data_IF_087442268392
#
_entry.id   IF_087442268392
#
_cell.length_a   1.000
_cell.length_b   1.000
_cell.length_c   1.000
_cell.angle_alpha   90.00
_cell.angle_beta   90.00
_cell.angle_gamma   90.00
#
_symmetry.space_group_name_H-M   'P 1'
#
loop_
_entity.id
_entity.type
_entity.pdbx_description
1 polymer ?
#
# COMPACT_ATOMS: atom_id res chain seq x y z
N UNK A 1 -15.50 2.11 6.94
CA UNK A 1 -15.22 0.88 6.61
C UNK A 1 -14.91 0.99 4.86
N UNK A 2 -13.53 1.06 4.10
CA UNK A 2 -12.84 1.46 2.93
C UNK A 2 -13.78 0.41 2.31
N UNK A 3 -14.35 0.79 1.39
CA UNK A 3 -15.19 0.04 -0.11
C UNK A 3 -14.15 -0.62 -0.78
N UNK A 4 -14.74 -1.94 -1.30
CA UNK A 4 -13.71 -2.08 -2.25
C UNK A 4 -13.94 -1.67 -4.03
N UNK A 5 -12.23 -0.62 -4.18
CA UNK A 5 -12.60 -0.31 -5.38
C UNK A 5 -11.67 -1.01 -6.10
N UNK A 6 -12.24 -0.35 -7.56
CA UNK A 6 -11.88 -1.27 -8.95
C UNK A 6 -10.20 -1.10 -8.97
N UNK A 7 -9.41 -2.52 -9.53
CA UNK A 7 -8.41 -2.69 -9.37
C UNK A 7 -7.34 -1.87 -10.73
N UNK A 8 -6.47 -1.23 -10.16
CA UNK A 8 -5.53 -0.26 -10.68
C UNK A 8 -4.74 -1.15 -11.85
N UNK A 9 -5.11 -1.28 -12.85
CA UNK A 9 -4.19 -2.45 -14.01
C UNK A 9 -2.68 -1.73 -13.91
N UNK A 10 -1.80 -2.40 -13.78
CA UNK A 10 -0.37 -1.99 -13.37
C UNK A 10 0.76 -1.81 -14.58
N UNK A 11 0.29 -2.18 -15.08
CA UNK A 11 1.12 -2.38 -17.13
C UNK A 11 0.57 -1.55 -18.03
N UNK A 12 1.36 -0.92 -19.51
CA UNK A 12 1.01 -0.26 -20.09
C UNK A 12 0.28 -0.90 -21.11
N UNK A 13 -0.69 -0.18 -22.06
CA UNK A 13 -1.93 -0.84 -22.96
C UNK A 13 -0.96 -1.60 -23.87
N UNK A 14 0.47 -1.97 -24.16
CA UNK A 14 1.15 -2.65 -24.64
C UNK A 14 1.43 -4.26 -24.10
N UNK A 15 1.58 -3.89 -22.42
CA UNK A 15 1.81 -5.28 -22.09
C UNK A 15 0.46 -6.24 -21.92
N UNK A 16 -0.63 -5.13 -21.56
CA UNK A 16 -2.20 -5.68 -21.29
C UNK A 16 -2.02 -6.42 -22.91
N UNK A 17 -1.67 -5.86 -24.06
CA UNK A 17 -2.35 -7.04 -25.76
C UNK A 17 -1.17 -8.13 -25.58
N UNK A 18 -0.12 -8.43 -24.83
CA UNK A 18 0.86 -9.51 -24.66
C UNK A 18 0.22 -10.28 -23.80
N UNK A 19 -0.53 -10.14 -22.54
CA UNK A 19 -0.86 -10.82 -21.74
C UNK A 19 -2.41 -11.31 -22.12
N UNK A 20 -3.16 -10.70 -23.01
CA UNK A 20 -4.48 -10.79 -23.39
C UNK A 20 -5.24 -10.37 -22.12
N UNK A 21 -5.17 -9.03 -21.61
CA UNK A 21 -5.62 -8.22 -20.31
C UNK A 21 -6.18 -7.38 -20.64
N UNK A 22 -6.47 -7.12 -22.25
CA UNK A 22 -6.97 -5.81 -22.65
C UNK A 22 -8.41 -5.41 -22.18
N UNK A 23 -9.20 -5.57 -21.71
CA UNK A 23 -10.79 -5.47 -21.10
C UNK A 23 -9.85 -4.73 -19.73
N UNK A 24 -9.11 -5.63 -19.29
CA UNK A 24 -8.76 -5.11 -17.76
C UNK A 24 -7.84 -3.61 -18.01
N UNK A 25 -7.24 -3.35 -18.83
CA UNK A 25 -6.67 -2.20 -19.02
C UNK A 25 -7.46 -0.98 -19.41
N UNK A 26 -8.62 -1.54 -20.05
CA UNK A 26 -9.31 -0.47 -20.80
C UNK A 26 -10.69 -0.33 -19.46
N UNK A 27 -10.74 -1.12 -18.93
CA UNK A 27 -11.90 -0.80 -17.68
C UNK A 27 -10.68 -0.06 -17.10
N UNK A 28 -9.62 -0.24 -16.36
CA UNK A 28 -8.96 0.30 -15.32
C UNK A 28 -8.52 1.80 -15.54
N UNK A 29 -8.40 2.14 -17.46
CA UNK A 29 -7.96 3.28 -18.21
C UNK A 29 -9.17 4.14 -18.03
N UNK A 30 -10.18 3.56 -17.94
CA UNK A 30 -11.61 4.44 -18.21
C UNK A 30 -11.55 4.86 -16.64
N UNK A 31 -11.67 4.15 -15.61
CA UNK A 31 -11.96 4.70 -14.26
C UNK A 31 -10.86 5.74 -13.93
N UNK A 32 -9.16 5.19 -14.26
CA UNK A 32 -8.36 6.35 -13.90
C UNK A 32 -8.63 7.89 -14.88
N UNK A 33 -9.35 7.79 -15.85
CA UNK A 33 -10.14 9.00 -16.40
C UNK A 33 -10.91 9.75 -15.93
N UNK A 34 -12.14 8.97 -15.30
CA UNK A 34 -13.00 9.18 -14.43
C UNK A 34 -12.32 9.70 -13.16
N UNK A 35 -11.96 9.06 -12.34
CA UNK A 35 -10.90 9.76 -11.26
C UNK A 35 -10.32 11.00 -11.47
N UNK A 36 -9.20 11.65 -12.93
CA UNK A 36 -8.95 12.35 -13.18
C UNK A 36 -9.85 13.61 -12.92
N UNK A 37 -10.73 13.17 -13.65
CA UNK A 37 -12.14 14.47 -13.45
C UNK A 37 -12.78 14.75 -12.61
N UNK A 38 -12.88 14.04 -11.71
CA UNK A 38 -13.46 14.14 -10.54
C UNK A 38 -12.65 15.17 -9.55
N UNK A 39 -11.12 14.50 -9.74
CA UNK A 39 -10.25 15.61 -8.97
C UNK A 39 -10.52 16.90 -9.51
N UNK A 40 -10.62 17.06 -10.76
CA UNK A 40 -10.73 18.28 -11.29
C UNK A 40 -11.57 19.11 -10.95
N UNK A 41 -13.14 18.40 -10.88
CA UNK A 41 -14.20 18.66 -10.31
C UNK A 41 -14.23 19.29 -8.91
N UNK A 42 -13.68 18.08 -7.79
CA UNK A 42 -13.35 18.37 -6.50
C UNK A 42 -12.54 19.81 -6.87
N UNK A 43 -11.63 20.20 -7.33
CA UNK A 43 -10.73 21.54 -7.60
C UNK A 43 -11.30 22.17 -7.97
N UNK A 44 -11.95 22.44 -8.87
CA UNK A 44 -12.53 23.81 -9.46
C UNK A 44 -13.84 24.07 -8.18
N UNK A 45 -14.26 22.93 -7.83
CA UNK A 45 -15.96 23.43 -6.79
C UNK A 45 -15.44 23.60 -5.81
N UNK A 46 -14.29 23.48 -4.65
CA UNK A 46 -13.94 23.85 -3.56
C UNK A 46 -12.31 24.95 -3.86
N UNK A 47 -12.48 25.55 -4.42
CA UNK A 47 -11.52 26.66 -4.80
C UNK A 47 -12.12 28.08 -4.28
N UNK A 48 -11.76 28.71 -2.96
CA UNK A 48 -12.12 29.80 -2.71
C UNK A 48 -11.25 31.19 -2.67
N UNK A 49 -11.59 31.39 -3.37
CA UNK A 49 -11.25 33.26 -3.71
C UNK A 49 -9.86 33.38 -4.10
N UNK A 50 -9.18 34.46 -4.19
CA UNK A 50 -7.76 34.97 -4.97
C UNK A 50 -6.99 34.32 -4.87
N UNK A 51 -6.50 33.81 -3.82
CA UNK A 51 -5.19 33.10 -3.84
C UNK A 51 -4.92 31.90 -3.72
N UNK A 52 -6.20 30.68 -4.31
CA UNK A 52 -6.34 29.85 -4.70
C UNK A 52 -5.71 28.15 -3.95
N UNK A 53 -6.59 28.48 -2.74
CA UNK A 53 -6.28 27.59 -2.01
C UNK A 53 -7.43 26.53 -1.84
N UNK A 54 -7.65 25.21 -1.47
CA UNK A 54 -9.08 24.37 -2.00
C UNK A 54 -9.41 24.60 -0.40
N UNK A 55 -10.61 24.46 0.06
CA UNK A 55 -11.14 24.08 1.30
C UNK A 55 -10.63 22.81 1.77
N UNK A 56 -10.63 22.88 3.15
CA UNK A 56 -10.30 21.24 3.91
C UNK A 56 -11.28 20.73 3.34
N UNK A 57 -11.02 19.03 3.11
CA UNK A 57 -11.47 17.97 2.79
C UNK A 57 -12.03 17.74 1.27
N UNK A 58 -11.72 18.87 0.14
CA UNK A 58 -11.93 18.63 -1.53
C UNK A 58 -11.58 17.26 -1.42
N UNK A 59 -10.13 16.86 -0.98
CA UNK A 59 -9.63 15.26 -1.55
C UNK A 59 -10.76 14.41 -0.85
N UNK A 60 -11.32 14.48 -0.01
CA UNK A 60 -11.80 13.17 0.85
C UNK A 60 -12.84 12.84 -0.03
N UNK A 61 -13.91 13.33 -0.72
CA UNK A 61 -14.97 12.98 -1.41
C UNK A 61 -14.43 11.92 -2.79
N UNK A 62 -13.20 12.26 -3.29
CA UNK A 62 -12.89 11.47 -4.42
C UNK A 62 -11.78 10.34 -4.21
N UNK A 63 -11.16 10.43 -2.96
CA UNK A 63 -11.17 9.46 -1.85
C UNK A 63 -11.86 7.98 -1.32
N UNK A 64 -13.23 8.43 -1.22
CA UNK A 64 -14.21 7.71 -0.86
C UNK A 64 -15.00 7.22 -1.77
N UNK A 65 -14.94 7.52 -3.30
CA UNK A 65 -15.40 7.44 -4.62
C UNK A 65 -14.46 6.35 -5.10
N UNK A 66 -13.11 6.86 -5.18
CA UNK A 66 -11.82 5.73 -5.78
C UNK A 66 -11.19 5.02 -5.51
N UNK A 67 -10.71 5.42 -4.11
CA UNK A 67 -9.62 5.03 -2.99
C UNK A 67 -8.15 5.62 -3.37
N UNK A 68 -7.54 5.51 -2.43
CA UNK A 68 -6.24 5.88 -2.19
C UNK A 68 -5.36 5.29 -3.64
N UNK A 69 -5.65 4.03 -3.65
CA UNK A 69 -4.32 3.23 -4.70
C UNK A 69 -4.59 4.16 -6.31
N UNK A 70 -6.01 4.34 -6.63
CA UNK A 70 -6.68 5.06 -7.70
C UNK A 70 -6.10 6.62 -7.70
N UNK A 71 -6.64 7.11 -6.91
CA UNK A 71 -6.18 8.87 -6.44
C UNK A 71 -4.54 8.53 -7.03
N UNK A 72 -3.82 8.10 -6.10
CA UNK A 72 -2.12 8.57 -6.05
C UNK A 72 -1.58 8.17 -7.39
N UNK A 73 -2.47 6.83 -7.96
CA UNK A 73 -1.85 6.48 -9.50
C UNK A 73 -2.11 7.66 -10.46
N UNK A 74 -3.22 8.37 -10.79
CA UNK A 74 -3.79 9.57 -11.34
C UNK A 74 -2.95 11.08 -11.11
N UNK A 75 -2.72 11.03 -9.36
CA UNK A 75 -1.63 12.10 -9.18
C UNK A 75 -0.17 12.11 -9.29
N UNK A 76 0.24 10.63 -9.31
CA UNK A 76 1.64 10.87 -9.93
C UNK A 76 1.56 10.43 -11.44
N UNK A 77 0.60 10.05 -11.95
CA UNK A 77 0.82 10.24 -13.21
C UNK A 77 0.48 12.16 -13.84
N UNK A 78 -0.34 13.00 -13.26
CA UNK A 78 -0.44 14.21 -13.12
C UNK A 78 0.99 14.81 -13.18
N UNK A 79 1.87 14.66 -11.81
CA UNK A 79 3.08 15.24 -11.60
C UNK A 79 3.88 14.94 -12.59
N UNK A 80 3.95 13.78 -13.21
CA UNK A 80 4.68 13.33 -14.41
C UNK A 80 4.68 14.04 -15.72
N UNK A 81 3.46 14.64 -15.67
CA UNK A 81 3.10 15.44 -16.94
C UNK A 81 2.34 17.14 -16.66
N UNK A 82 3.59 17.23 -15.76
CA UNK A 82 3.47 19.21 -15.85
C UNK A 82 4.41 19.25 -16.67
N UNK A 83 4.51 20.34 -17.53
CA UNK A 83 5.36 21.25 -18.67
C UNK A 83 6.38 21.73 -17.90
N UNK A 84 6.39 22.22 -16.34
CA UNK A 84 7.20 22.82 -14.96
C UNK A 84 6.94 22.24 -14.27
N UNK A 85 8.11 21.41 -14.16
CA UNK A 85 8.15 20.43 -12.44
C UNK A 85 8.58 21.46 -11.48
N UNK A 86 8.94 22.53 -11.64
CA UNK A 86 9.85 23.67 -10.50
C UNK A 86 7.88 24.57 -9.77
N UNK A 87 6.95 24.19 -10.75
CA UNK A 87 5.74 25.03 -9.95
C UNK A 87 4.82 24.03 -8.68
N UNK A 88 5.53 22.91 -8.21
CA UNK A 88 5.71 21.96 -7.22
C UNK A 88 6.63 22.13 -6.14
N UNK A 89 6.14 21.54 -5.22
CA UNK A 89 7.38 21.62 -4.36
C UNK A 89 8.06 20.22 -4.69
N UNK A 90 9.36 20.01 -3.99
CA UNK A 90 10.12 19.00 -4.48
C UNK A 90 9.77 17.77 -3.48
N UNK A 91 8.99 18.10 -2.37
CA UNK A 91 8.11 17.11 -1.25
C UNK A 91 7.38 16.31 -2.08
N UNK A 92 6.43 17.42 -2.91
CA UNK A 92 5.15 16.37 -3.66
C UNK A 92 5.40 15.74 -4.65
N UNK A 93 7.22 16.46 -5.87
CA UNK A 93 7.53 15.87 -6.50
C UNK A 93 8.25 14.20 -6.20
N UNK A 94 8.83 14.08 -4.84
CA UNK A 94 9.44 12.78 -4.66
C UNK A 94 8.16 11.52 -4.16
N UNK A 95 7.10 12.13 -3.44
CA UNK A 95 6.10 11.87 -2.98
C UNK A 95 5.45 10.72 -4.63
N UNK A 96 5.13 11.67 -5.46
CA UNK A 96 4.82 11.56 -6.75
C UNK A 96 5.64 10.37 -7.64
N UNK A 97 6.61 9.74 -7.19
CA UNK A 97 7.35 9.06 -7.55
C UNK A 97 7.39 7.46 -7.07
N UNK A 98 6.88 7.61 -5.69
CA UNK A 98 6.66 6.57 -5.05
C UNK A 98 5.78 5.59 -6.14
N UNK A 99 4.94 5.69 -6.88
CA UNK A 99 3.82 4.96 -7.45
C UNK A 99 4.28 5.03 -8.85
N UNK A 100 4.56 3.73 -9.53
CA UNK A 100 4.95 3.92 -10.55
C UNK A 100 3.96 3.30 -11.53
N UNK A 101 4.01 4.48 -12.39
CA UNK A 101 2.92 4.83 -13.57
C UNK A 101 3.89 3.98 -14.83
N UNK A 102 3.41 3.34 -15.53
CA UNK A 102 3.98 2.79 -16.58
C UNK A 102 3.84 3.89 -17.82
N UNK A 103 5.18 4.48 -18.82
CA UNK A 103 5.11 5.37 -19.53
C UNK A 103 4.31 5.04 -21.08
N UNK A 104 3.24 5.69 -21.50
CA UNK A 104 2.79 5.68 -22.04
C UNK A 104 1.83 7.39 -22.40
N UNK A 105 2.29 8.31 -23.38
CA UNK A 105 2.37 9.36 -23.66
C UNK A 105 1.18 9.72 -24.48
N UNK A 106 1.06 8.48 -24.93
CA UNK A 106 -0.59 8.46 -26.05
C UNK A 106 -1.47 8.59 -25.12
N UNK A 107 -1.69 7.65 -23.64
CA UNK A 107 -2.86 7.39 -23.23
C UNK A 107 -3.13 8.30 -21.88
N UNK A 108 -1.42 8.23 -21.28
CA UNK A 108 -0.88 9.23 -19.95
C UNK A 108 -2.02 10.55 -20.02
N UNK A 109 -2.09 11.50 -20.86
CA UNK A 109 -2.19 12.02 -21.21
C UNK A 109 -3.82 12.74 -20.39
N UNK A 110 -4.57 11.63 -21.02
CA UNK A 110 -5.78 11.49 -20.76
C UNK A 110 -6.22 11.41 -19.28
N UNK A 111 -5.66 11.19 -18.02
CA UNK A 111 -5.78 10.90 -17.02
C UNK A 111 -4.79 11.99 -16.37
N UNK A 112 -4.04 12.77 -16.60
CA UNK A 112 -3.82 14.14 -16.00
C UNK A 112 -4.65 15.25 -16.17
N UNK A 113 -4.70 15.18 -14.62
CA UNK A 113 -5.07 16.27 -13.86
C UNK A 113 -4.88 17.60 -14.63
N UNK A 114 -6.00 18.59 -15.39
CA UNK A 114 -5.81 19.89 -15.62
C UNK A 114 -6.28 20.58 -14.79
N UNK A 115 -5.41 21.01 -13.86
CA UNK A 115 -5.74 21.98 -12.56
C UNK A 115 -4.16 22.75 -12.75
N UNK A 116 -4.33 24.28 -12.52
CA UNK A 116 -3.07 24.96 -12.17
C UNK A 116 -1.94 23.83 -10.86
N UNK A 117 -0.86 23.79 -11.26
CA UNK A 117 0.19 22.97 -9.95
C UNK A 117 0.23 23.62 -8.88
N UNK A 118 -0.25 24.92 -8.22
CA UNK A 118 -0.67 25.31 -6.89
C UNK A 118 -1.97 24.42 -6.04
N UNK A 119 -3.14 24.53 -7.13
CA UNK A 119 -4.14 23.56 -6.41
C UNK A 119 -3.97 22.28 -6.43
N UNK A 120 -3.50 21.52 -7.47
CA UNK A 120 -3.00 19.94 -7.80
C UNK A 120 -1.71 20.03 -6.29
N UNK A 121 -0.87 20.93 -6.16
CA UNK A 121 -0.37 20.39 -5.14
C UNK A 121 -0.97 20.57 -3.69
N UNK A 122 -2.12 21.55 -3.01
CA UNK A 122 -2.41 21.62 -2.37
C UNK A 122 -3.69 20.52 -2.48
N UNK A 123 -4.37 19.69 -3.13
CA UNK A 123 -5.42 18.68 -3.15
C UNK A 123 -4.01 17.23 -2.83
N UNK A 124 -2.81 16.97 -3.10
CA UNK A 124 -1.98 16.56 -2.54
C UNK A 124 -1.26 16.24 -1.91
N UNK A 125 -1.79 17.18 -0.96
CA UNK A 125 -1.43 17.58 0.35
C UNK A 125 -2.69 17.12 1.54
N UNK A 126 -3.82 17.41 0.84
CA UNK A 126 -4.84 16.96 1.50
C UNK A 126 -5.63 15.42 1.41
N UNK A 127 -4.83 14.53 0.48
CA UNK A 127 -4.67 13.29 0.26
C UNK A 127 -3.91 12.49 1.26
N UNK A 128 -2.62 13.32 1.29
CA UNK A 128 -1.53 12.62 1.85
C UNK A 128 -2.21 12.96 3.14
N UNK A 129 -2.47 14.09 3.97
CA UNK A 129 -2.95 14.03 4.66
C UNK A 129 -4.15 12.80 5.30
N UNK A 130 -5.16 12.79 4.76
CA UNK A 130 -6.03 11.68 4.82
C UNK A 130 -5.49 10.38 4.81
N UNK A 131 -4.37 10.13 3.97
CA UNK A 131 -3.38 8.76 4.02
C UNK A 131 -2.99 8.84 5.24
N UNK A 132 -1.83 9.55 6.11
CA UNK A 132 -1.36 9.50 7.45
C UNK A 132 -2.63 9.47 8.74
N UNK A 133 -3.56 10.27 8.54
CA UNK A 133 -4.73 9.64 9.25
C UNK A 133 -4.84 8.20 9.83
N UNK A 134 -5.12 7.76 8.42
CA UNK A 134 -5.06 6.19 8.29
C UNK A 134 -4.05 5.80 9.88
N UNK A 135 -2.90 5.89 10.02
CA UNK A 135 -2.35 5.03 10.70
C UNK A 135 -1.60 3.94 10.40
N UNK A 136 -1.39 4.02 9.22
CA UNK A 136 -0.67 2.23 8.53
C UNK A 136 0.78 2.34 8.82
N UNK A 137 1.04 1.60 9.07
CA UNK A 137 2.80 1.03 8.94
C UNK A 137 3.37 1.14 7.32
N UNK A 138 4.55 1.74 7.09
CA UNK A 138 5.23 2.13 6.08
C UNK A 138 6.77 2.11 6.27
N UNK A 139 7.87 2.15 5.68
CA UNK A 139 9.10 1.62 5.08
C UNK A 139 9.80 2.62 6.83
N UNK A 140 9.16 3.45 7.05
CA UNK A 140 9.89 4.09 8.34
C UNK A 140 9.52 3.60 9.37
N UNK A 141 8.92 2.97 9.65
CA UNK A 141 8.57 2.12 10.88
C UNK A 141 9.46 0.86 10.87
N UNK A 142 10.67 0.13 9.94
CA UNK A 142 11.00 -0.47 9.89
C UNK A 142 12.46 -0.26 9.86
N UNK A 143 13.40 -1.51 10.31
CA UNK A 143 14.78 -1.18 10.70
C UNK A 143 15.60 -1.37 9.39
N UNK A 144 17.15 -1.18 9.25
CA UNK A 144 17.68 -2.07 7.95
C UNK A 144 17.17 -1.96 6.66
N UNK A 145 18.32 -2.93 6.15
CA UNK A 145 18.07 -2.86 5.00
C UNK A 145 17.14 -3.79 4.58
N UNK A 146 15.76 -3.76 4.06
CA UNK A 146 14.81 -4.91 3.51
C UNK A 146 15.34 -6.25 2.63
N UNK A 147 16.63 -5.56 2.28
CA UNK A 147 17.19 -6.97 1.10
C UNK A 147 18.09 -8.16 1.62
N UNK A 148 18.66 -8.01 2.66
CA UNK A 148 19.45 -8.30 3.90
C UNK A 148 18.88 -8.87 4.97
N UNK A 149 17.60 -8.65 5.46
CA UNK A 149 16.90 -8.90 6.27
C UNK A 149 16.42 -10.51 6.82
N UNK A 150 16.54 -10.56 7.91
CA UNK A 150 16.62 -12.49 8.28
C UNK A 150 14.81 -11.91 8.91
N UNK A 151 13.89 -12.56 7.95
CA UNK A 151 12.17 -12.00 8.70
C UNK A 151 12.20 -13.50 9.64
N UNK A 152 12.74 -14.85 9.70
CA UNK A 152 12.42 -15.65 10.53
C UNK A 152 12.28 -15.30 12.38
N UNK A 153 10.90 -15.30 12.97
CA UNK A 153 10.91 -15.00 14.36
C UNK A 153 10.85 -13.48 14.55
N UNK A 154 10.49 -12.91 13.32
CA UNK A 154 10.51 -11.12 13.46
C UNK A 154 9.19 -10.49 13.13
N UNK A 155 8.61 -9.41 13.53
CA UNK A 155 7.56 -8.84 13.50
C UNK A 155 7.93 -7.91 11.90
N UNK A 156 7.07 -8.50 10.91
CA UNK A 156 7.15 -7.79 9.34
C UNK A 156 6.30 -7.01 9.60
N UNK A 157 6.39 -5.99 8.71
CA UNK A 157 5.27 -4.74 8.36
C UNK A 157 4.27 -4.94 6.70
N UNK A 158 3.79 -5.74 6.35
CA UNK A 158 2.57 -6.07 4.90
C UNK A 158 2.95 -4.65 4.61
N UNK A 159 2.89 -4.52 3.06
CA UNK A 159 3.23 -3.36 2.75
C UNK A 159 1.29 -2.87 2.30
N UNK A 160 1.02 -1.83 2.25
CA UNK A 160 -0.66 -1.14 1.67
C UNK A 160 -0.60 -1.73 0.21
N UNK A 161 0.05 -1.87 -0.62
CA UNK A 161 0.55 -2.44 -1.81
C UNK A 161 -0.57 -3.40 -1.76
N UNK A 162 0.27 -4.35 -0.65
CA UNK A 162 -0.45 -5.94 -1.09
C UNK A 162 -1.73 -6.14 -0.66
N UNK A 163 -2.32 -5.20 0.53
CA UNK A 163 -3.47 -5.52 1.09
C UNK A 163 -4.92 -4.62 0.36
N UNK A 164 -5.71 -5.21 0.00
CA UNK A 164 -6.71 -4.05 -0.19
C UNK A 164 -7.27 -3.30 0.52
N UNK A 165 -7.42 -2.25 0.25
CA UNK A 165 -8.00 -0.83 0.84
C UNK A 165 -8.84 -1.13 1.85
N UNK A 166 -9.98 -2.26 1.48
CA UNK A 166 -11.06 -2.56 2.35
C UNK A 166 -10.46 -3.20 3.80
N UNK A 167 -9.40 -3.71 3.89
CA UNK A 167 -8.09 -4.15 4.89
C UNK A 167 -7.47 -2.90 5.29
N UNK A 168 -7.27 -1.73 5.10
CA UNK A 168 -6.23 -1.18 5.65
C UNK A 168 -6.34 -0.52 7.00
N UNK A 169 -6.12 -1.51 8.07
CA UNK A 169 -5.70 -1.16 9.29
C UNK A 169 -4.37 -1.57 9.67
N UNK A 170 -4.23 -0.75 10.72
CA UNK A 170 -2.82 -1.22 11.54
C UNK A 170 -2.56 -2.78 12.16
N UNK A 171 -3.39 -3.30 12.57
CA UNK A 171 -4.04 -4.73 12.83
C UNK A 171 -3.67 -5.41 12.15
N UNK A 172 -4.44 -4.86 10.43
CA UNK A 172 -4.05 -6.31 9.45
C UNK A 172 -2.47 -6.08 8.84
N UNK A 173 -1.88 -5.29 9.04
CA UNK A 173 -0.28 -5.22 8.62
C UNK A 173 0.86 -5.83 9.66
N UNK A 174 1.02 -5.96 10.93
CA UNK A 174 1.61 -6.82 11.29
C UNK A 174 1.19 -8.01 11.37
N UNK A 175 2.79 -8.59 10.98
CA UNK A 175 2.64 -10.17 10.91
C UNK A 175 3.81 -10.80 11.52
N UNK A 176 3.81 -11.83 12.52
CA UNK A 176 5.10 -12.59 13.04
C UNK A 176 5.76 -13.75 11.70
N UNK A 177 6.76 -13.30 10.88
CA UNK A 177 7.54 -14.39 10.63
C UNK A 177 7.96 -15.70 10.92
N UNK A 178 7.13 -16.23 10.71
CA UNK A 178 7.48 -18.04 11.54
C UNK A 178 8.66 -19.28 10.62
N UNK A 179 8.52 -18.77 9.22
CA UNK A 179 9.53 -19.25 8.51
C UNK A 179 9.23 -19.24 6.73
N UNK A 180 9.78 -20.32 6.35
CA UNK A 180 9.69 -20.09 5.26
C UNK A 180 11.09 -19.87 4.30
N UNK A 181 11.33 -20.34 3.15
CA UNK A 181 12.77 -19.47 2.18
C UNK A 181 12.41 -17.99 2.51
N UNK A 182 11.62 -17.75 2.14
CA UNK A 182 11.86 -16.55 1.50
C UNK A 182 11.88 -15.24 2.93
N UNK A 183 11.77 -16.45 3.89
CA UNK A 183 12.74 -15.34 5.05
C UNK A 183 14.20 -15.09 5.02
N UNK A 184 15.17 -15.92 4.99
CA UNK A 184 16.47 -15.53 4.19
C UNK A 184 16.10 -14.80 3.03
N UNK A 185 17.10 -13.58 3.49
CA UNK A 185 17.78 -13.24 2.19
C UNK A 185 18.57 -13.48 0.81
N UNK A 186 18.42 -13.25 -0.30
CA UNK A 186 19.55 -13.92 -1.12
C UNK A 186 18.87 -15.39 -1.58
N UNK A 187 17.38 -16.01 -0.52
CA UNK A 187 17.45 -17.23 -1.37
C UNK A 187 16.43 -17.27 -2.35
N UNK A 188 16.82 -18.57 -3.56
CA UNK A 188 15.36 -18.56 -4.45
C UNK A 188 14.18 -18.30 -3.96
N UNK A 189 13.82 -19.16 -3.01
CA UNK A 189 12.15 -19.24 -2.49
C UNK A 189 11.92 -17.87 -1.72
N UNK A 190 10.74 -17.25 -2.26
CA UNK A 190 10.05 -16.22 -1.93
C UNK A 190 8.99 -16.06 -0.68
N UNK A 191 8.77 -17.25 -0.32
CA UNK A 191 7.48 -18.47 0.45
C UNK A 191 7.90 -17.93 1.90
N UNK A 192 6.81 -16.74 2.50
CA UNK A 192 7.08 -16.40 4.01
C UNK A 192 6.17 -16.94 4.51
N UNK A 193 6.25 -17.55 5.85
CA UNK A 193 4.68 -18.35 6.29
C UNK A 193 4.67 -17.55 7.66
N UNK A 194 3.33 -16.62 7.85
CA UNK A 194 3.54 -15.87 8.67
C UNK A 194 2.22 -15.75 9.32
N UNK A 195 1.62 -15.43 10.60
CA UNK A 195 0.38 -15.14 11.25
C UNK A 195 0.50 -13.50 11.52
N UNK A 196 -1.05 -13.19 11.39
CA UNK A 196 -1.64 -11.53 11.35
C UNK A 196 -1.35 -11.19 13.02
N UNK A 197 -0.82 -10.57 13.74
CA UNK A 197 -0.56 -10.46 14.98
C UNK A 197 -2.50 -9.32 15.30
N UNK A 198 -3.03 -8.86 14.46
CA UNK A 198 -4.37 -8.54 14.81
C UNK A 198 -5.55 -9.59 14.99
N UNK A 199 -5.66 -10.63 14.00
CA UNK A 199 -6.36 -11.66 14.13
C UNK A 199 -6.04 -13.07 14.26
N UNK A 200 -4.54 -13.44 14.10
CA UNK A 200 -4.05 -14.47 14.25
C UNK A 200 -3.91 -15.50 13.02
N UNK A 201 -4.58 -14.80 11.75
CA UNK A 201 -4.75 -15.29 10.37
C UNK A 201 -3.49 -15.83 10.17
N UNK A 202 -3.38 -17.32 9.66
CA UNK A 202 -2.06 -17.96 8.86
C UNK A 202 -2.12 -17.88 7.62
N UNK A 203 -0.89 -17.63 6.78
CA UNK A 203 -1.08 -17.01 5.47
C UNK A 203 0.73 -16.88 4.89
N UNK A 204 0.36 -18.02 3.54
CA UNK A 204 1.67 -17.63 2.78
C UNK A 204 1.87 -16.59 2.40
N UNK A 205 2.68 -15.40 2.23
CA UNK A 205 2.96 -14.45 1.31
C UNK A 205 4.36 -14.83 0.92
N UNK A 206 4.40 -13.80 -0.11
CA UNK A 206 5.96 -13.20 -0.80
C UNK A 206 6.84 -12.88 0.30
N UNK A 207 7.88 -12.29 0.11
CA UNK A 207 9.01 -11.59 0.81
C UNK A 207 9.28 -10.45 0.18
N UNK A 208 8.46 -10.17 -0.86
CA UNK A 208 8.54 -8.93 -1.93
C UNK A 208 7.01 -8.37 -1.19
N UNK A 209 6.01 -8.79 -0.59
CA UNK A 209 5.17 -8.07 -0.19
C UNK A 209 5.12 -7.94 1.58
N UNK A 210 6.45 -7.36 2.01
CA UNK A 210 6.64 -6.61 3.26
C UNK A 210 7.34 -6.06 3.00
N UNK A 211 7.41 -4.42 3.67
CA UNK A 211 8.11 -3.29 3.43
C UNK A 211 9.16 -3.77 4.19
N UNK A 212 9.22 -4.63 5.29
CA UNK A 212 10.37 -4.68 5.92
C UNK A 212 9.95 -5.29 7.70
N UNK A 213 11.28 -5.80 8.51
CA UNK A 213 11.10 -5.84 9.88
C UNK A 213 10.66 -4.33 10.52
N UNK A 214 9.76 -4.45 11.18
CA UNK A 214 8.96 -3.75 12.08
C UNK A 214 10.23 -3.25 13.20
N UNK A 215 10.81 -2.62 13.57
CA UNK A 215 11.14 -1.46 14.63
C UNK A 215 10.44 -1.44 15.73
N UNK A 216 11.14 -2.65 17.19
CA UNK A 216 10.61 -2.76 18.43
C UNK A 216 9.98 -0.90 18.76
N UNK A 217 10.47 -0.21 18.50
CA UNK A 217 9.87 1.35 18.92
C UNK A 217 8.09 1.57 18.98
N UNK A 218 8.62 0.89 17.72
CA UNK A 218 6.66 0.96 16.83
C UNK A 218 5.99 -0.59 17.38
N UNK A 219 6.30 -1.10 17.73
CA UNK A 219 5.47 -2.06 18.15
C UNK A 219 4.68 -2.01 19.45
N UNK A 220 3.29 -1.70 18.97
CA UNK A 220 2.37 -1.64 19.49
C UNK A 220 1.69 -2.65 20.59
N UNK A 221 1.20 -2.42 21.82
CA UNK A 221 1.07 -3.64 23.08
C UNK A 221 -0.24 -4.63 22.93
N UNK A 222 -1.11 -4.04 21.80
CA UNK A 222 -1.98 -5.23 21.33
C UNK A 222 -1.03 -6.42 20.25
N UNK A 223 0.14 -6.25 19.88
CA UNK A 223 1.02 -7.04 19.13
C UNK A 223 1.65 -7.47 19.62
N UNK A 224 2.64 -6.80 21.11
CA UNK A 224 3.17 -7.57 21.84
C UNK A 224 2.60 -8.29 22.75
N UNK A 225 1.16 -8.23 23.33
CA UNK A 225 0.61 -9.26 24.13
C UNK A 225 -0.31 -10.63 22.78
N UNK A 226 0.05 -10.79 21.49
CA UNK A 226 -0.10 -11.07 20.99
C UNK A 226 0.50 -12.24 20.06
N UNK A 227 2.03 -11.76 20.04
CA UNK A 227 3.41 -12.55 20.17
C UNK A 227 3.61 -13.44 21.58
N UNK A 228 3.60 -12.76 22.56
CA UNK A 228 3.11 -13.47 23.95
C UNK A 228 2.71 -14.65 23.82
N UNK A 229 1.33 -14.81 23.34
CA UNK A 229 0.48 -15.87 23.03
C UNK A 229 1.04 -16.63 22.36
N UNK A 230 1.27 -15.80 20.91
CA UNK A 230 2.06 -17.71 20.20
C UNK A 230 3.17 -17.88 20.35
N UNK A 231 4.49 -17.30 21.18
CA UNK A 231 5.45 -17.78 21.72
C UNK A 231 4.94 -18.78 23.06
N UNK A 232 3.84 -18.79 23.32
CA UNK A 232 3.16 -19.40 24.86
C UNK A 232 3.16 -21.02 23.80
N UNK A 233 1.79 -20.93 23.04
CA UNK A 233 1.28 -22.07 22.63
C UNK A 233 2.25 -22.83 21.59
N UNK A 234 3.77 -22.09 21.39
CA UNK A 234 4.66 -23.51 20.87
C UNK A 234 5.70 -23.84 21.77
N UNK A 235 5.70 -23.12 22.62
CA UNK A 235 6.29 -24.23 24.48
C UNK A 235 6.50 -24.72 24.79
N UNK A 236 4.02 -25.06 24.46
CA UNK A 236 3.70 -26.50 24.80
C UNK A 236 4.14 -27.86 23.77
N UNK A 237 5.46 -27.97 24.23
CA UNK A 237 5.38 -29.58 22.99
C UNK A 237 4.33 -30.52 23.30
N UNK A 238 3.99 -31.17 22.02
CA UNK A 238 3.52 -32.44 21.90
C UNK A 238 3.87 -33.85 22.87
N UNK A 239 4.29 -33.62 24.15
CA UNK A 239 3.92 -34.55 25.01
C UNK A 239 2.90 -35.54 25.38
N UNK A 240 1.97 -35.69 24.58
CA UNK A 240 1.28 -37.16 24.33
C UNK A 240 1.49 -38.13 23.36
N UNK A 241 3.07 -38.86 23.37
CA UNK A 241 3.49 -39.78 22.35
C UNK A 241 3.18 -40.90 23.63
N UNK A 242 2.02 -42.05 23.04
CA UNK A 242 1.53 -43.11 23.94
C UNK A 242 2.28 -43.46 24.61
N UNK A 243 2.02 -43.91 25.82
CA UNK A 243 2.94 -44.94 26.74
C UNK A 243 2.49 -46.23 26.19
N UNK A 244 3.09 -46.82 25.64
CA UNK A 244 2.68 -48.46 25.44
C UNK A 244 3.43 -49.31 26.24
N UNK A 245 2.86 -49.31 27.36
CA UNK A 245 3.05 -50.47 28.72
C UNK A 245 3.68 -51.78 27.55
N UNK A 246 4.35 -52.39 28.31
CA UNK A 246 4.58 -53.41 28.10
C UNK A 246 4.09 -54.71 28.15
N UNK A 247 4.39 -55.93 27.89
CA UNK A 247 3.93 -57.58 28.00
C UNK A 247 4.86 -58.02 26.41
N UNK A 248 5.68 -58.91 27.50
CA UNK A 248 6.01 -59.89 28.27
C UNK A 248 6.81 -61.18 27.62
#
# INVERSE_FOLDING_TARGET
MAADFPHVYPYSRQEAQRRKEERLYTDSFKTNVSCARAVECAVRDHCNGADGDLTEGCALSVLEQYGFKRVNFVLANSISQLDDPDQISSAVRQWGQRTFVPPDRKYNIYFAVNAAAPRLESFIRQAQEAYRALGLFGPEHCTGDRHEQDYAGKVLVMSPDTLRESCWDPRNQLWYGEGGFGCTPHARGQAVFATCLGDGEQTRWNRSDFAGVLDEQYLPDWAREKLEELRGLRQEPEQSGPIMGGMG
#
